data_IF_185226247952
#
_entry.id   IF_185226247952
#
_cell.length_a   1.000
_cell.length_b   1.000
_cell.length_c   1.000
_cell.angle_alpha   90.00
_cell.angle_beta   90.00
_cell.angle_gamma   90.00
#
_symmetry.space_group_name_H-M   'P 1'
#
loop_
_entity.id
_entity.type
_entity.pdbx_description
1 polymer ?
#
# COMPACT_ATOMS: atom_id res chain seq x y z
N UNK A 1 -32.36 44.81 38.12
CA UNK A 1 -30.87 45.09 36.89
C UNK A 1 -29.37 44.82 37.31
N UNK A 2 -29.25 43.07 36.71
CA UNK A 2 -27.90 43.07 36.77
C UNK A 2 -27.27 42.90 35.25
N UNK A 3 -26.56 44.02 35.15
CA UNK A 3 -25.63 44.48 33.77
C UNK A 3 -24.35 43.35 33.74
N UNK A 4 -24.53 42.71 32.28
CA UNK A 4 -23.49 42.08 31.92
C UNK A 4 -22.11 42.09 31.98
N UNK A 5 -21.00 40.86 32.48
CA UNK A 5 -19.65 40.92 32.34
C UNK A 5 -19.50 40.16 31.07
N UNK A 6 -19.23 41.21 29.79
CA UNK A 6 -18.36 40.92 28.87
C UNK A 6 -17.11 40.77 29.43
N UNK A 7 -16.88 39.77 28.62
CA UNK A 7 -15.32 38.83 28.68
C UNK A 7 -14.53 39.98 27.60
N UNK A 8 -13.56 41.05 27.98
CA UNK A 8 -12.64 41.43 27.24
C UNK A 8 -11.65 40.25 26.87
N UNK A 9 -11.89 40.31 25.30
CA UNK A 9 -10.48 39.87 24.97
C UNK A 9 -9.80 40.53 23.84
N UNK A 10 -8.62 41.06 24.73
CA UNK A 10 -7.63 41.92 24.75
C UNK A 10 -6.96 41.44 22.95
N UNK A 11 -7.28 42.12 21.87
CA UNK A 11 -6.79 41.74 20.76
C UNK A 11 -5.15 42.13 20.45
N UNK A 12 -4.15 41.36 21.11
CA UNK A 12 -2.97 42.06 20.75
C UNK A 12 -2.25 41.93 19.28
N UNK A 13 -2.78 43.25 18.55
CA UNK A 13 -2.47 43.12 16.84
C UNK A 13 -0.75 43.18 17.37
N UNK A 14 -0.21 42.17 15.91
CA UNK A 14 0.60 42.53 15.30
C UNK A 14 0.52 42.45 13.80
N UNK A 15 0.67 43.63 13.67
CA UNK A 15 0.94 44.28 12.07
C UNK A 15 2.54 43.63 11.52
N UNK A 16 2.81 43.25 10.52
CA UNK A 16 3.41 43.44 9.18
C UNK A 16 4.50 42.26 9.65
N UNK A 17 4.07 41.30 8.34
CA UNK A 17 4.81 40.51 7.66
C UNK A 17 4.07 39.99 6.82
N UNK A 18 4.41 40.70 5.42
CA UNK A 18 3.38 40.43 3.93
C UNK A 18 4.62 39.43 3.24
N UNK A 19 4.36 37.92 3.56
CA UNK A 19 4.35 37.25 2.53
C UNK A 19 3.48 36.77 1.62
N UNK A 20 3.08 37.27 0.70
CA UNK A 20 1.84 37.27 -0.19
C UNK A 20 1.94 35.84 -0.94
N UNK A 21 1.24 34.92 -0.11
CA UNK A 21 1.35 33.59 -0.20
C UNK A 21 0.93 32.65 0.83
N UNK A 22 -0.33 32.66 0.71
CA UNK A 22 -1.90 31.61 1.25
C UNK A 22 -1.72 31.65 3.34
N UNK A 23 -2.07 32.86 3.05
CA UNK A 23 -2.61 31.90 5.08
C UNK A 23 -3.94 31.71 4.63
N UNK A 24 -3.89 30.18 4.89
CA UNK A 24 -5.32 29.53 5.33
C UNK A 24 -6.18 29.48 6.93
N UNK A 25 -7.26 29.93 6.47
CA UNK A 25 -7.89 29.81 8.36
C UNK A 25 -8.89 29.15 8.00
N UNK A 26 -9.10 27.81 8.74
CA UNK A 26 -9.71 26.87 8.90
C UNK A 26 -10.07 26.70 10.28
N UNK A 27 -10.65 26.56 10.76
CA UNK A 27 -10.66 25.21 12.32
C UNK A 27 -9.81 26.01 13.02
N UNK A 28 -9.17 27.09 13.35
CA UNK A 28 -7.65 27.14 14.23
C UNK A 28 -6.45 26.29 13.34
N UNK A 29 -6.54 25.93 12.22
CA UNK A 29 -5.34 25.62 11.56
C UNK A 29 -4.90 26.98 10.67
N UNK A 30 -3.53 27.09 10.83
CA UNK A 30 -2.67 28.08 10.56
C UNK A 30 -1.52 27.64 9.57
N UNK A 31 -0.76 27.83 8.33
CA UNK A 31 0.23 27.33 7.86
C UNK A 31 1.01 28.51 7.23
N UNK A 32 2.24 28.44 7.28
CA UNK A 32 3.34 29.63 7.22
C UNK A 32 4.66 29.70 6.95
N UNK A 33 5.26 29.89 5.86
CA UNK A 33 6.52 29.97 6.18
C UNK A 33 7.41 30.79 7.01
N UNK A 34 8.56 30.52 7.58
CA UNK A 34 9.25 31.32 8.59
C UNK A 34 10.94 30.95 8.48
N UNK A 35 11.29 32.23 8.75
CA UNK A 35 12.82 31.62 8.66
C UNK A 35 13.11 32.26 10.24
N UNK A 36 14.30 31.63 10.87
CA UNK A 36 14.46 31.85 12.21
C UNK A 36 14.69 32.71 13.08
N UNK A 37 14.24 33.75 12.81
CA UNK A 37 14.01 35.13 13.48
C UNK A 37 13.27 34.70 15.37
N UNK A 38 12.97 33.55 15.64
CA UNK A 38 11.98 32.98 16.47
C UNK A 38 13.19 32.23 17.37
N UNK A 39 14.48 31.48 17.09
CA UNK A 39 15.06 30.99 18.00
C UNK A 39 17.05 31.32 17.61
N UNK A 40 16.78 32.54 18.58
CA UNK A 40 17.95 33.51 18.14
C UNK A 40 19.15 32.65 18.78
N UNK A 41 19.17 31.43 18.80
CA UNK A 41 20.41 30.48 19.89
C UNK A 41 20.93 29.24 19.00
N UNK A 42 20.70 29.80 17.37
CA UNK A 42 21.41 28.71 16.75
C UNK A 42 21.40 29.69 14.84
N UNK A 43 22.33 30.08 15.20
CA UNK A 43 22.77 30.63 13.95
C UNK A 43 24.33 29.70 13.79
N UNK A 44 24.60 29.00 12.59
CA UNK A 44 25.23 27.81 12.71
C UNK A 44 26.58 29.65 12.27
N UNK A 45 27.52 28.49 12.24
CA UNK A 45 29.12 29.31 12.42
C UNK A 45 29.27 30.90 10.56
N UNK A 46 28.01 30.02 9.44
CA UNK A 46 27.72 30.57 8.55
C UNK A 46 27.00 31.78 8.31
N UNK A 47 26.17 32.01 8.97
CA UNK A 47 25.39 33.19 9.12
C UNK A 47 24.29 32.86 8.25
N UNK A 48 23.87 31.87 7.97
CA UNK A 48 22.49 31.02 7.27
C UNK A 48 21.41 30.99 8.01
N UNK A 49 20.03 31.06 7.65
CA UNK A 49 19.01 30.87 8.64
C UNK A 49 18.33 29.55 8.03
N UNK A 50 17.82 28.36 8.58
CA UNK A 50 16.76 27.96 7.97
C UNK A 50 15.53 27.93 7.42
N UNK A 51 15.01 27.58 6.07
CA UNK A 51 13.47 27.70 6.09
C UNK A 51 12.88 27.02 6.60
N UNK A 52 11.39 27.06 7.21
CA UNK A 52 11.10 25.75 7.59
C UNK A 52 9.36 26.85 7.20
N UNK A 53 8.82 25.13 6.98
CA UNK A 53 7.27 25.86 6.95
C UNK A 53 6.40 25.63 8.34
N UNK A 54 6.11 26.40 9.34
CA UNK A 54 5.08 26.24 10.02
C UNK A 54 3.56 25.87 10.24
N UNK A 55 3.42 25.27 11.01
CA UNK A 55 1.93 24.10 11.18
C UNK A 55 1.25 24.50 12.59
N UNK A 56 0.28 25.09 12.43
CA UNK A 56 -0.12 25.71 14.27
C UNK A 56 -1.67 24.77 13.85
N UNK A 57 -2.29 24.36 14.78
CA UNK A 57 -3.36 23.55 15.00
C UNK A 57 -3.53 23.70 16.77
N UNK A 58 -4.85 23.59 17.24
CA UNK A 58 -5.49 23.67 18.96
C UNK A 58 -4.01 24.26 19.73
N UNK A 59 -3.68 25.36 19.51
CA UNK A 59 -2.48 26.00 20.36
C UNK A 59 -1.19 25.55 20.03
N UNK A 60 -0.93 24.42 19.29
CA UNK A 60 0.25 23.37 18.89
C UNK A 60 0.89 24.08 17.71
N UNK A 61 2.03 24.04 17.85
CA UNK A 61 2.72 24.68 16.49
C UNK A 61 4.05 23.42 16.94
N UNK A 62 4.39 23.13 14.73
CA UNK A 62 5.10 22.19 13.98
C UNK A 62 5.63 22.63 13.19
N UNK A 63 6.98 22.44 12.95
CA UNK A 63 7.88 23.23 12.01
C UNK A 63 8.37 21.86 11.01
N UNK A 64 8.34 22.37 10.00
CA UNK A 64 8.53 21.41 8.77
C UNK A 64 10.19 22.11 7.66
N UNK A 65 11.34 21.05 7.71
CA UNK A 65 11.96 21.50 7.32
C UNK A 65 12.08 21.81 5.44
N UNK A 66 12.29 23.03 5.02
CA UNK A 66 12.10 22.76 3.53
C UNK A 66 13.64 22.48 2.87
N UNK A 67 14.86 22.49 3.92
CA UNK A 67 16.03 22.04 3.37
C UNK A 67 17.05 23.18 2.77
N UNK A 68 16.68 24.34 2.91
CA UNK A 68 16.93 25.09 2.32
C UNK A 68 17.55 26.65 3.38
N UNK A 69 18.21 26.97 2.97
CA UNK A 69 18.83 28.12 4.04
C UNK A 69 19.45 29.24 3.29
N UNK A 70 18.71 30.49 4.18
CA UNK A 70 18.94 31.77 3.64
C UNK A 70 19.83 32.66 4.55
N UNK A 71 20.37 33.80 4.06
CA UNK A 71 20.75 35.17 4.65
C UNK A 71 19.67 35.70 5.11
N UNK A 72 19.55 36.81 5.89
CA UNK A 72 18.42 37.60 6.17
C UNK A 72 17.87 37.82 5.36
N UNK A 73 18.98 38.78 4.46
CA UNK A 73 19.27 39.77 3.40
C UNK A 73 18.31 39.04 2.34
N UNK A 74 19.17 38.07 1.57
CA UNK A 74 18.15 36.91 1.06
C UNK A 74 16.99 36.75 1.26
N UNK A 75 16.88 36.37 2.23
CA UNK A 75 15.47 36.14 2.51
C UNK A 75 14.24 36.94 2.28
N UNK A 76 14.77 38.56 2.69
CA UNK A 76 14.12 39.72 2.79
C UNK A 76 14.12 39.92 0.90
N UNK A 77 14.70 39.60 0.37
CA UNK A 77 14.90 39.88 -1.35
C UNK A 77 14.37 38.78 -1.69
N UNK A 78 13.58 37.35 -1.75
CA UNK A 78 13.51 36.48 -1.86
C UNK A 78 12.66 36.33 -3.09
N UNK A 79 11.24 37.57 -2.79
CA UNK A 79 10.18 37.36 -3.85
C UNK A 79 10.79 37.90 -5.05
N UNK A 80 11.87 38.92 -4.69
CA UNK A 80 12.17 40.60 -5.74
C UNK A 80 13.46 40.28 -6.38
N UNK A 81 14.31 39.07 -6.24
CA UNK A 81 15.42 38.75 -6.53
C UNK A 81 15.31 38.41 -7.98
N UNK A 82 16.10 38.67 -8.89
CA UNK A 82 16.23 38.49 -10.27
C UNK A 82 17.34 37.26 -10.49
N UNK A 83 18.31 37.12 -9.01
CA UNK A 83 19.20 35.93 -9.12
C UNK A 83 18.91 34.65 -9.27
N UNK A 84 19.36 34.07 -10.19
CA UNK A 84 19.20 32.58 -10.07
C UNK A 84 19.07 31.49 -9.31
N UNK A 85 20.09 31.62 -8.60
CA UNK A 85 20.06 31.05 -7.13
C UNK A 85 19.10 31.09 -6.45
N UNK A 86 18.57 32.54 -6.08
CA UNK A 86 17.11 32.82 -5.10
C UNK A 86 16.09 32.49 -6.12
N UNK A 87 15.59 32.19 -7.09
CA UNK A 87 14.78 32.16 -8.21
C UNK A 87 14.78 30.84 -8.10
N UNK A 88 15.74 29.70 -7.64
CA UNK A 88 15.89 28.58 -7.59
C UNK A 88 15.18 27.39 -6.26
N UNK A 89 15.53 28.69 -5.28
CA UNK A 89 15.53 28.32 -3.94
C UNK A 89 14.14 28.81 -3.69
N UNK A 90 13.34 30.05 -4.07
CA UNK A 90 11.80 30.39 -4.29
C UNK A 90 10.95 28.83 -4.81
N UNK A 91 11.52 28.71 -5.98
CA UNK A 91 10.84 27.70 -6.31
C UNK A 91 10.55 26.18 -5.49
N UNK A 92 11.77 25.78 -4.99
CA UNK A 92 11.89 24.67 -3.94
C UNK A 92 11.18 24.32 -2.80
N UNK A 93 11.19 26.42 -1.92
CA UNK A 93 10.55 25.96 -1.17
C UNK A 93 9.28 26.54 -1.25
N UNK A 94 8.45 27.09 -2.24
CA UNK A 94 7.37 26.71 -2.53
C UNK A 94 6.69 25.68 -2.88
N UNK A 95 7.20 24.64 -3.77
CA UNK A 95 7.46 23.36 -3.51
C UNK A 95 6.94 22.59 -2.35
N UNK A 96 7.85 22.98 -1.53
CA UNK A 96 7.88 21.88 -0.50
C UNK A 96 6.58 22.72 0.63
N UNK A 97 6.04 23.85 0.58
CA UNK A 97 4.69 24.46 0.94
C UNK A 97 3.42 24.24 0.53
N UNK A 98 3.72 23.81 -0.93
CA UNK A 98 2.58 23.08 -1.75
C UNK A 98 2.36 21.76 -1.14
N UNK A 99 3.23 21.25 -0.95
CA UNK A 99 3.06 20.03 -0.54
C UNK A 99 2.41 19.63 0.95
N UNK A 100 3.34 20.33 1.82
CA UNK A 100 2.86 20.36 3.08
C UNK A 100 1.32 20.97 3.06
N UNK A 101 0.72 22.12 2.53
CA UNK A 101 -0.89 22.57 2.28
C UNK A 101 -1.60 21.94 2.21
N UNK A 102 -1.02 20.74 0.69
CA UNK A 102 -1.76 19.91 0.23
C UNK A 102 -2.75 18.44 1.25
N UNK A 103 -1.46 18.21 1.80
CA UNK A 103 -1.55 17.17 3.17
C UNK A 103 -2.53 17.99 3.51
N UNK A 104 -2.13 19.10 4.49
CA UNK A 104 -2.81 19.99 5.59
C UNK A 104 -4.50 20.13 5.28
N UNK A 105 -4.97 20.47 4.16
CA UNK A 105 -5.89 20.81 3.17
C UNK A 105 -7.45 19.30 3.42
N UNK A 106 -6.27 18.33 2.50
CA UNK A 106 -6.93 16.86 2.88
C UNK A 106 -7.13 16.51 4.12
N UNK A 107 -6.76 16.45 5.19
CA UNK A 107 -6.67 16.37 6.52
C UNK A 107 -7.66 16.84 6.86
N UNK A 108 -8.01 17.78 6.44
CA UNK A 108 -8.65 19.18 7.24
C UNK A 108 -10.21 18.82 6.97
N UNK A 109 -10.15 19.06 5.63
CA UNK A 109 -11.12 18.33 5.13
C UNK A 109 -12.02 17.35 5.24
N UNK A 110 -11.50 15.98 6.05
CA UNK A 110 -11.79 14.86 6.29
C UNK A 110 -12.01 15.25 8.25
N UNK A 111 -12.00 16.13 8.79
CA UNK A 111 -11.94 16.13 10.26
C UNK A 111 -10.86 15.26 10.75
N UNK A 112 -10.05 14.75 10.54
CA UNK A 112 -8.91 14.10 10.58
C UNK A 112 -7.37 14.82 10.85
N UNK A 113 -7.78 16.16 11.05
CA UNK A 113 -6.08 16.74 11.63
C UNK A 113 -5.75 16.51 12.52
N UNK A 114 -4.29 15.69 12.62
CA UNK A 114 -3.75 15.72 13.93
C UNK A 114 -2.15 15.53 13.15
N UNK A 115 -1.15 16.28 14.33
CA UNK A 115 0.34 16.36 13.32
C UNK A 115 0.60 14.92 13.56
N UNK A 116 0.46 13.74 14.15
CA UNK A 116 1.00 12.55 13.46
C UNK A 116 0.37 11.97 12.76
N UNK A 117 -0.89 12.45 11.44
CA UNK A 117 -1.32 12.20 10.63
C UNK A 117 -0.65 12.79 9.46
N UNK A 118 -0.17 14.27 9.74
CA UNK A 118 0.44 14.95 9.23
C UNK A 118 2.31 14.39 8.82
N UNK A 119 2.52 13.93 10.06
CA UNK A 119 3.51 13.79 9.75
C UNK A 119 3.50 12.33 9.38
N UNK A 120 2.78 10.94 9.74
CA UNK A 120 2.85 9.84 8.81
C UNK A 120 2.81 10.29 7.20
N UNK A 121 1.77 11.00 6.75
CA UNK A 121 1.75 11.40 5.43
C UNK A 121 2.64 12.01 4.80
N UNK A 122 3.56 13.07 5.40
CA UNK A 122 5.20 13.40 5.05
C UNK A 122 6.42 12.65 5.01
N UNK A 123 5.97 11.89 6.22
CA UNK A 123 6.92 10.74 6.01
C UNK A 123 6.69 9.80 4.81
N UNK A 124 5.41 9.61 4.70
CA UNK A 124 5.08 8.89 3.34
C UNK A 124 5.49 9.48 2.01
N UNK A 125 5.15 11.14 2.20
CA UNK A 125 5.82 12.08 0.89
C UNK A 125 7.25 12.60 0.68
N UNK A 126 7.79 11.95 2.09
CA UNK A 126 9.86 12.16 1.67
C UNK A 126 10.23 11.06 1.00
N UNK A 127 9.47 10.45 0.46
CA UNK A 127 9.90 9.41 -0.39
C UNK A 127 9.82 10.50 -1.91
N UNK A 128 10.69 10.56 -2.66
CA UNK A 128 10.34 11.24 -4.06
C UNK A 128 10.18 10.51 -4.91
N UNK A 129 10.28 9.19 -5.13
CA UNK A 129 10.62 7.89 -5.98
C UNK A 129 9.75 6.91 -5.87
N UNK A 130 9.03 6.86 -7.18
CA UNK A 130 8.51 5.41 -7.52
C UNK A 130 9.20 3.71 -6.97
N UNK A 131 10.11 3.96 -7.03
CA UNK A 131 11.15 2.66 -6.11
C UNK A 131 10.96 2.72 -4.96
N UNK A 132 10.85 3.91 -3.74
CA UNK A 132 10.75 3.97 -2.27
C UNK A 132 9.30 4.18 -1.98
N UNK A 133 8.34 4.78 -2.74
CA UNK A 133 6.76 4.03 -2.77
C UNK A 133 6.79 2.77 -2.75
N UNK A 134 7.12 1.54 -4.22
CA UNK A 134 6.69 0.67 -4.10
C UNK A 134 7.59 -0.67 -2.89
N UNK A 135 8.63 -0.18 -2.56
CA UNK A 135 9.75 -0.59 -1.43
C UNK A 135 8.42 -0.06 0.05
N UNK A 136 7.74 0.98 0.63
CA UNK A 136 7.55 1.25 1.65
C UNK A 136 6.12 0.14 1.38
N UNK A 137 5.28 -0.10 0.27
CA UNK A 137 4.06 -0.94 -0.01
C UNK A 137 4.36 -2.42 0.44
N UNK A 138 6.02 -2.57 -0.25
CA UNK A 138 6.20 -4.18 0.36
C UNK A 138 6.51 -4.37 1.68
N UNK A 139 6.61 -3.48 2.38
CA UNK A 139 7.31 -3.32 3.69
C UNK A 139 6.17 -3.75 4.67
N UNK A 140 4.63 -2.72 3.99
CA UNK A 140 3.74 -2.57 4.45
C UNK A 140 2.99 -4.08 4.49
N UNK A 141 2.76 -4.25 3.39
CA UNK A 141 2.21 -6.02 2.95
C UNK A 141 3.03 -7.33 3.69
N UNK A 142 4.69 -6.74 3.93
CA UNK A 142 5.12 -7.82 4.92
C UNK A 142 4.69 -7.90 5.94
N UNK A 143 4.76 -6.60 7.07
CA UNK A 143 4.49 -6.49 8.17
C UNK A 143 2.81 -7.14 8.26
N UNK A 144 1.95 -6.61 7.48
CA UNK A 144 0.50 -7.42 7.54
C UNK A 144 0.62 -8.96 6.51
N UNK A 145 1.13 -9.90 6.90
CA UNK A 145 1.29 -10.80 6.64
C UNK A 145 0.58 -11.38 4.89
N UNK A 146 1.00 -10.35 4.19
CA UNK A 146 -0.05 -10.21 2.70
C UNK A 146 0.96 -10.64 1.52
N UNK A 147 0.98 -12.09 1.97
CA UNK A 147 2.10 -12.76 1.04
C UNK A 147 2.70 -12.49 -0.59
N UNK A 148 1.12 -13.00 -1.11
CA UNK A 148 1.24 -12.23 -2.76
C UNK A 148 1.14 -11.08 -2.80
N UNK A 149 0.45 -9.81 -1.97
CA UNK A 149 1.26 -8.57 -2.26
C UNK A 149 2.25 -7.97 -2.43
N UNK A 150 3.24 -8.83 -0.95
CA UNK A 150 4.34 -8.61 -1.07
C UNK A 150 5.20 -9.03 -2.24
N UNK A 151 5.56 -9.98 -3.38
CA UNK A 151 5.92 -10.50 -3.83
C UNK A 151 5.78 -9.82 -5.37
N UNK A 152 4.60 -9.73 -5.37
CA UNK A 152 3.60 -8.50 -6.79
C UNK A 152 4.41 -7.18 -6.84
N UNK A 153 4.70 -6.21 -5.26
CA UNK A 153 5.57 -5.58 -5.02
C UNK A 153 7.52 -5.73 -5.49
N UNK A 154 7.70 -6.66 -4.60
CA UNK A 154 8.70 -7.06 -5.13
C UNK A 154 9.12 -7.62 -6.31
N UNK A 155 8.78 -8.28 -7.05
CA UNK A 155 8.87 -8.47 -8.64
C UNK A 155 8.90 -7.15 -9.58
N UNK A 156 7.73 -6.07 -9.31
CA UNK A 156 7.29 -5.09 -10.04
C UNK A 156 9.21 -4.24 -9.75
N UNK A 157 8.92 -3.79 -8.06
CA UNK A 157 10.43 -2.81 -7.80
C UNK A 157 11.49 -3.66 -8.63
N UNK A 158 11.97 -4.64 -8.67
CA UNK A 158 12.95 -5.49 -9.50
C UNK A 158 13.00 -5.10 -10.64
N UNK A 159 11.75 -5.35 -11.33
CA UNK A 159 11.50 -5.25 -13.07
C UNK A 159 11.90 -3.49 -13.48
N UNK A 160 11.46 -2.69 -12.86
CA UNK A 160 11.33 -1.59 -12.57
C UNK A 160 12.73 -0.28 -12.67
N UNK A 161 13.34 -1.12 -11.65
CA UNK A 161 14.81 -0.49 -11.94
C UNK A 161 15.71 -1.12 -12.83
N UNK A 162 15.31 -2.42 -13.43
CA UNK A 162 16.10 -2.83 -14.79
C UNK A 162 15.76 -1.99 -15.90
N UNK A 163 14.62 -1.27 -15.80
CA UNK A 163 14.43 -0.13 -17.00
C UNK A 163 14.47 0.88 -16.59
N UNK A 164 13.99 1.42 -15.37
CA UNK A 164 14.87 2.72 -15.12
C UNK A 164 15.86 3.49 -14.10
N UNK A 165 16.23 2.43 -13.57
CA UNK A 165 16.64 2.32 -12.38
C UNK A 165 16.13 3.23 -10.98
N UNK A 166 16.64 3.45 -9.75
CA UNK A 166 16.33 3.28 -8.65
C UNK A 166 15.94 5.03 -7.79
N UNK A 167 15.99 5.57 -8.95
CA UNK A 167 15.57 7.01 -8.49
C UNK A 167 14.29 7.69 -9.58
N UNK A 168 12.80 7.04 -9.43
CA UNK A 168 12.23 7.17 -10.20
C UNK A 168 11.09 8.46 -9.81
N UNK A 169 11.13 9.51 -10.56
CA UNK A 169 10.70 10.76 -9.97
C UNK A 169 9.09 10.14 -10.48
N UNK A 170 7.84 10.80 -9.67
CA UNK A 170 6.50 10.23 -10.34
C UNK A 170 6.20 11.25 -11.45
N UNK A 171 7.14 12.59 -11.19
CA UNK A 171 6.96 13.24 -12.65
C UNK A 171 7.46 12.65 -13.55
N UNK A 172 8.52 12.13 -14.14
CA UNK A 172 8.94 11.38 -14.85
C UNK A 172 8.24 10.44 -15.46
N UNK A 173 6.88 9.71 -14.90
CA UNK A 173 5.89 8.58 -15.25
C UNK A 173 4.99 9.22 -15.95
N UNK A 174 5.27 9.23 -17.50
CA UNK A 174 3.99 10.30 -18.51
C UNK A 174 3.81 8.78 -19.28
N UNK A 175 2.66 8.76 -20.08
CA UNK A 175 1.95 7.80 -20.88
C UNK A 175 3.23 6.78 -21.82
N UNK A 176 4.04 8.18 -22.33
CA UNK A 176 4.97 7.88 -23.39
C UNK A 176 6.37 6.98 -22.50
N UNK A 177 6.20 7.34 -21.14
CA UNK A 177 7.49 6.05 -19.95
C UNK A 177 6.58 4.84 -19.88
N UNK A 178 5.64 4.96 -19.81
CA UNK A 178 5.03 3.40 -20.09
C UNK A 178 4.29 2.72 -20.89
N UNK A 179 4.78 3.13 -21.80
CA UNK A 179 4.60 2.70 -23.51
C UNK A 179 5.97 1.66 -23.55
N UNK A 180 6.98 3.08 -22.89
CA UNK A 180 8.75 2.03 -23.63
C UNK A 180 8.59 1.18 -22.01
N UNK A 181 8.04 1.16 -20.95
CA UNK A 181 8.33 0.33 -19.83
C UNK A 181 7.71 -0.95 -20.01
N UNK A 182 6.62 -1.06 -20.73
CA UNK A 182 5.59 -2.41 -21.41
C UNK A 182 6.27 -2.91 -22.36
N UNK A 183 6.78 -1.89 -23.49
CA UNK A 183 7.68 -2.73 -24.60
C UNK A 183 8.76 -3.20 -24.19
N UNK A 184 9.97 -2.51 -23.17
CA UNK A 184 11.07 -3.14 -22.73
C UNK A 184 10.62 -4.85 -21.95
N UNK A 185 9.69 -4.46 -21.11
CA UNK A 185 9.30 -6.08 -20.43
C UNK A 185 8.62 -7.04 -21.65
N UNK A 186 7.96 -6.67 -22.49
CA UNK A 186 7.98 -7.39 -23.64
C UNK A 186 8.88 -8.10 -23.92
N UNK A 187 10.17 -7.52 -24.70
CA UNK A 187 11.08 -7.78 -25.25
C UNK A 187 12.01 -8.44 -24.11
N UNK A 188 11.59 -8.70 -22.94
CA UNK A 188 12.56 -9.45 -21.80
C UNK A 188 11.29 -11.00 -21.89
N UNK A 189 10.73 -11.35 -22.73
CA UNK A 189 9.85 -12.50 -22.91
C UNK A 189 8.85 -11.82 -21.92
N UNK A 190 8.41 -11.06 -20.94
CA UNK A 190 7.35 -11.24 -19.87
C UNK A 190 6.06 -11.72 -20.70
N UNK A 191 5.22 -12.45 -20.00
CA UNK A 191 4.22 -12.79 -20.51
C UNK A 191 3.41 -11.19 -20.58
N UNK A 192 1.74 -11.37 -21.20
CA UNK A 192 0.72 -10.05 -20.81
C UNK A 192 0.27 -9.79 -19.29
N UNK A 193 -0.07 -11.06 -18.92
CA UNK A 193 -0.13 -11.21 -17.61
C UNK A 193 0.33 -11.07 -16.44
N UNK A 194 2.14 -10.52 -16.56
CA UNK A 194 2.93 -10.45 -15.68
C UNK A 194 2.84 -9.16 -15.90
N UNK A 195 3.18 -8.56 -16.85
CA UNK A 195 2.63 -7.25 -17.37
C UNK A 195 1.84 -6.01 -16.80
N UNK A 196 0.82 -7.07 -17.13
CA UNK A 196 -0.44 -6.68 -16.51
C UNK A 196 -0.12 -6.42 -14.73
N UNK A 197 0.20 -7.57 -13.97
CA UNK A 197 0.43 -6.98 -12.89
C UNK A 197 1.41 -5.98 -12.34
N UNK A 198 2.41 -6.38 -13.40
CA UNK A 198 3.50 -4.85 -12.95
C UNK A 198 2.78 -3.73 -12.90
N UNK A 199 1.79 -3.35 -14.08
CA UNK A 199 1.08 -2.04 -14.36
C UNK A 199 0.31 -1.77 -13.55
N UNK A 200 -0.40 -2.67 -13.26
CA UNK A 200 -1.64 -2.46 -11.56
C UNK A 200 -0.61 -2.51 -10.33
N UNK A 201 0.25 -2.57 -10.32
CA UNK A 201 0.65 -2.19 -8.99
C UNK A 201 1.63 -1.04 -9.04
N UNK A 202 2.44 -0.94 -10.46
CA UNK A 202 2.63 1.09 -10.66
C UNK A 202 1.50 1.60 -10.09
N UNK A 203 0.04 1.38 -11.49
CA UNK A 203 -0.74 2.38 -10.89
C UNK A 203 -1.46 2.69 -9.37
N UNK A 204 -0.80 1.39 -8.90
CA UNK A 204 -1.74 1.35 -7.77
C UNK A 204 -0.62 2.75 -6.57
N UNK A 205 0.07 2.39 -6.82
CA UNK A 205 1.45 3.38 -6.61
C UNK A 205 1.25 5.11 -6.71
N UNK A 206 0.72 5.29 -7.97
CA UNK A 206 0.45 6.27 -8.83
C UNK A 206 -0.74 7.29 -7.81
N UNK A 207 -1.76 5.86 -7.66
CA UNK A 207 -2.75 6.08 -6.71
C UNK A 207 -2.73 6.93 -5.52
N UNK A 208 -1.92 6.23 -5.21
CA UNK A 208 -1.39 6.66 -3.25
C UNK A 208 -0.91 8.07 -3.68
N UNK A 209 0.26 8.32 -4.53
CA UNK A 209 0.86 9.40 -4.75
C UNK A 209 -0.28 10.47 -5.22
N UNK A 210 -1.60 10.16 -6.18
CA UNK A 210 -2.05 11.50 -6.20
C UNK A 210 -3.33 11.71 -4.82
N UNK A 211 -3.12 10.83 -4.45
CA UNK A 211 -4.57 10.79 -3.05
C UNK A 211 -3.68 11.47 -2.04
N UNK A 212 -2.15 11.48 -1.93
CA UNK A 212 -1.83 12.01 -1.05
C UNK A 212 -1.34 13.49 -1.51
N UNK A 213 -1.78 14.08 -2.85
CA UNK A 213 -1.67 15.12 -3.28
C UNK A 213 0.00 15.47 -3.69
N UNK A 214 0.58 14.02 -3.76
CA UNK A 214 1.91 14.00 -4.67
C UNK A 214 2.00 14.84 -6.54
N UNK A 215 1.00 14.30 -6.76
CA UNK A 215 0.73 14.78 -8.34
C UNK A 215 -0.84 15.02 -8.61
N UNK A 216 -1.24 15.87 -9.68
CA UNK A 216 -2.48 16.27 -9.89
C UNK A 216 -3.25 15.56 -10.56
N UNK A 217 -4.27 15.22 -11.12
CA UNK A 217 -5.05 14.72 -11.72
C UNK A 217 -4.81 14.39 -13.41
N UNK A 218 -4.10 16.01 -13.91
CA UNK A 218 -3.93 16.03 -14.90
C UNK A 218 -2.57 15.23 -15.51
N UNK A 219 -1.84 15.19 -14.17
CA UNK A 219 -0.16 13.94 -14.23
C UNK A 219 -0.44 12.89 -14.20
N UNK A 220 -1.93 12.24 -14.32
CA UNK A 220 -1.84 10.75 -13.85
C UNK A 220 -1.96 10.09 -15.17
N UNK A 221 -1.19 9.04 -14.77
CA UNK A 221 -0.74 8.49 -16.76
C UNK A 221 -1.95 7.40 -17.03
N UNK A 222 -2.59 6.98 -16.10
CA UNK A 222 -3.23 5.73 -16.03
C UNK A 222 -4.90 6.01 -16.93
N UNK A 223 -5.51 5.62 -17.70
CA UNK A 223 -6.94 5.67 -18.01
C UNK A 223 -7.48 5.48 -19.35
N UNK A 224 -8.62 5.83 -19.30
CA UNK A 224 -9.53 5.65 -21.04
C UNK A 224 -8.53 7.12 -21.56
N UNK A 225 -8.09 6.99 -22.59
CA UNK A 225 -7.55 8.26 -23.44
C UNK A 225 -5.94 8.17 -22.55
N UNK A 226 -5.63 7.40 -22.21
CA UNK A 226 -4.07 7.37 -21.85
C UNK A 226 -3.38 6.24 -21.51
N UNK A 227 -2.50 5.85 -21.13
CA UNK A 227 -1.68 4.21 -20.94
C UNK A 227 -3.26 3.75 -20.30
N UNK A 228 -3.23 2.27 -21.15
CA UNK A 228 -4.46 1.53 -20.76
C UNK A 228 -3.75 0.16 -20.41
N UNK A 229 -4.01 -0.29 -19.14
CA UNK A 229 -3.46 -1.48 -19.34
C UNK A 229 -3.95 -2.77 -19.90
N UNK A 230 -2.74 -3.60 -20.57
CA UNK A 230 -2.73 -4.64 -21.26
C UNK A 230 -4.26 -5.85 -20.33
N UNK A 231 -4.88 -6.60 -21.24
CA UNK A 231 -5.95 -6.72 -20.89
C UNK A 231 -4.86 -8.65 -21.02
N UNK A 232 -4.71 -9.54 -19.91
CA UNK A 232 -4.45 -10.52 -20.28
C UNK A 232 -5.83 -11.69 -20.81
N UNK A 233 -5.65 -12.57 -21.17
CA UNK A 233 -6.77 -13.38 -21.84
C UNK A 233 -7.23 -14.56 -21.11
N UNK A 234 -8.31 -14.54 -20.38
CA UNK A 234 -7.88 -15.94 -19.58
C UNK A 234 -8.15 -17.72 -20.26
N UNK A 235 -7.72 -18.66 -19.53
CA UNK A 235 -7.09 -19.47 -20.36
C UNK A 235 -8.71 -20.55 -19.55
N UNK A 236 -9.29 -20.98 -20.78
CA UNK A 236 -10.20 -22.13 -20.29
C UNK A 236 -9.61 -23.25 -19.41
N UNK A 237 -9.66 -23.68 -18.28
CA UNK A 237 -8.99 -24.56 -17.75
C UNK A 237 -9.20 -25.99 -16.91
N UNK A 238 -10.93 -25.73 -17.60
CA UNK A 238 -11.95 -26.59 -16.95
C UNK A 238 -11.90 -28.15 -17.17
N UNK A 239 -11.65 -28.88 -16.24
CA UNK A 239 -11.78 -30.37 -16.95
C UNK A 239 -12.97 -31.07 -16.84
N UNK A 240 -12.84 -31.86 -17.96
CA UNK A 240 -14.70 -32.01 -18.41
C UNK A 240 -14.77 -33.67 -17.07
N UNK A 241 -16.08 -34.31 -17.04
CA UNK A 241 -16.08 -34.96 -15.95
C UNK A 241 -15.33 -36.01 -16.46
N UNK A 242 -15.17 -36.25 -18.02
CA UNK A 242 -14.20 -37.72 -18.23
C UNK A 242 -12.86 -37.53 -18.02
N UNK A 243 -12.50 -36.07 -18.09
CA UNK A 243 -11.00 -35.98 -17.72
C UNK A 243 -11.02 -36.16 -16.16
N UNK A 244 -11.52 -35.66 -15.29
CA UNK A 244 -11.69 -35.82 -14.15
C UNK A 244 -11.97 -37.72 -13.35
N UNK A 245 -13.09 -37.85 -14.11
CA UNK A 245 -12.74 -40.02 -13.96
C UNK A 245 -11.14 -40.64 -14.31
N UNK A 246 -10.50 -40.11 -15.77
CA UNK A 246 -9.43 -40.24 -15.61
C UNK A 246 -8.33 -40.17 -14.27
N UNK A 247 -8.60 -38.71 -13.67
CA UNK A 247 -7.54 -38.43 -12.74
C UNK A 247 -7.72 -39.30 -11.45
N UNK A 248 -9.28 -39.32 -11.51
CA UNK A 248 -9.37 -40.17 -9.67
C UNK A 248 -9.11 -41.91 -10.03
N UNK A 249 -9.03 -42.02 -10.80
CA UNK A 249 -9.05 -43.45 -11.39
C UNK A 249 -7.87 -44.18 -11.57
N UNK A 250 -6.66 -43.13 -11.83
CA UNK A 250 -5.61 -43.45 -12.42
C UNK A 250 -4.49 -44.18 -10.73
N UNK A 251 -4.77 -45.41 -11.12
CA UNK A 251 -3.76 -46.13 -10.25
C UNK A 251 -2.12 -46.51 -10.89
N UNK A 252 -1.78 -46.32 -11.89
CA UNK A 252 -0.40 -46.49 -12.04
C UNK A 252 0.59 -45.32 -11.34
N UNK A 253 1.45 -45.62 -9.82
CA UNK A 253 2.04 -44.45 -10.01
C UNK A 253 2.91 -44.84 -8.08
N UNK A 254 3.38 -44.15 -8.06
CA UNK A 254 3.78 -44.00 -6.27
C UNK A 254 2.90 -44.11 -5.37
N UNK A 255 2.96 -44.46 -3.71
CA UNK A 255 2.31 -43.87 -2.90
C UNK A 255 2.41 -42.21 -2.76
N UNK A 256 3.24 -41.38 -3.22
CA UNK A 256 2.93 -40.18 -3.69
C UNK A 256 1.93 -39.99 -4.55
N UNK A 257 1.53 -40.46 -5.72
CA UNK A 257 1.15 -39.82 -7.07
C UNK A 257 -0.29 -40.45 -6.05
N UNK A 258 -0.22 -41.03 -5.81
CA UNK A 258 -2.13 -41.97 -5.13
C UNK A 258 -2.00 -40.71 -4.44
N UNK A 259 -1.08 -40.42 -3.20
CA UNK A 259 -1.50 -39.13 -2.17
C UNK A 259 -2.28 -38.42 -2.71
N UNK A 260 -1.47 -37.74 -3.21
CA UNK A 260 -1.68 -36.56 -4.14
C UNK A 260 -3.07 -36.33 -4.73
N UNK A 261 -2.98 -37.49 -5.76
CA UNK A 261 -4.42 -37.64 -6.38
C UNK A 261 -5.65 -37.44 -5.74
N UNK A 262 -5.78 -38.13 -4.48
CA UNK A 262 -6.95 -38.28 -3.55
C UNK A 262 -6.91 -37.17 -2.43
N UNK A 263 -6.00 -36.21 -2.35
CA UNK A 263 -5.75 -34.60 -1.73
C UNK A 263 -6.56 -33.63 -2.95
N UNK A 264 -6.00 -33.61 -4.13
CA UNK A 264 -6.94 -33.17 -5.18
C UNK A 264 -8.28 -33.51 -5.75
N UNK A 265 -8.80 -34.84 -5.55
CA UNK A 265 -10.03 -35.41 -5.07
C UNK A 265 -10.45 -34.73 -4.19
N UNK A 266 -10.12 -34.75 -3.12
CA UNK A 266 -10.79 -33.84 -1.79
C UNK A 266 -10.99 -32.76 -1.45
N UNK A 267 -10.17 -31.85 -2.40
CA UNK A 267 -10.52 -30.48 -2.60
C UNK A 267 -11.41 -30.36 -4.33
N UNK A 268 -11.47 -31.13 -4.86
CA UNK A 268 -12.44 -31.34 -5.83
C UNK A 268 -14.25 -31.57 -4.76
N UNK A 269 -14.27 -32.36 -4.29
CA UNK A 269 -15.48 -32.75 -3.61
C UNK A 269 -16.02 -31.69 -2.28
N UNK A 270 -14.94 -30.97 -1.70
CA UNK A 270 -15.20 -30.21 -0.91
C UNK A 270 -15.53 -29.03 -1.53
N UNK A 271 -16.20 -28.55 -2.56
CA UNK A 271 -16.77 -27.67 -3.16
C UNK A 271 -15.56 -26.99 -3.44
N UNK A 272 -14.43 -27.67 -3.86
CA UNK A 272 -12.88 -26.92 -4.71
C UNK A 272 -12.09 -26.19 -3.99
N UNK A 273 -12.32 -26.49 -2.44
CA UNK A 273 -11.50 -25.91 -1.68
C UNK A 273 -10.17 -25.85 -2.24
N UNK A 274 -9.41 -24.68 -1.90
CA UNK A 274 -7.88 -24.59 -2.11
C UNK A 274 -7.22 -25.06 -1.42
N UNK A 275 -5.91 -25.91 -1.78
CA UNK A 275 -4.87 -26.41 -0.92
C UNK A 275 -4.61 -25.90 0.53
N UNK A 276 -4.00 -24.37 0.30
CA UNK A 276 -4.10 -23.09 1.69
C UNK A 276 -4.85 -23.52 2.70
N UNK A 277 -6.25 -23.46 2.55
CA UNK A 277 -7.66 -23.71 3.41
C UNK A 277 -7.52 -25.05 4.11
N UNK A 278 -7.40 -26.33 2.36
CA UNK A 278 -7.61 -27.32 2.95
C UNK A 278 -6.23 -28.28 4.04
N UNK A 279 -5.09 -28.08 3.89
CA UNK A 279 -4.33 -28.16 4.72
C UNK A 279 -4.49 -27.93 6.44
N UNK A 280 -5.38 -26.87 6.21
CA UNK A 280 -5.33 -26.44 8.12
C UNK A 280 -6.67 -26.42 8.15
N UNK A 281 -7.69 -27.13 7.46
CA UNK A 281 -8.63 -28.03 8.02
C UNK A 281 -8.57 -28.73 9.48
N UNK A 282 -9.27 -28.51 10.78
CA UNK A 282 -9.26 -29.28 11.28
C UNK A 282 -10.72 -30.38 11.71
N UNK A 283 -10.39 -31.05 12.37
CA UNK A 283 -11.63 -32.11 12.87
C UNK A 283 -12.88 -31.06 13.40
N UNK A 284 -12.90 -30.04 14.38
CA UNK A 284 -13.58 -29.11 14.62
C UNK A 284 -14.18 -28.67 13.48
N UNK A 285 -13.53 -28.46 11.91
CA UNK A 285 -14.20 -28.07 11.06
C UNK A 285 -15.39 -29.33 10.42
N UNK A 286 -15.54 -30.45 10.95
CA UNK A 286 -16.33 -30.95 10.80
C UNK A 286 -17.49 -30.99 11.74
N UNK A 287 -18.74 -30.51 11.07
CA UNK A 287 -19.71 -30.20 12.14
C UNK A 287 -21.12 -31.04 11.46
N UNK A 288 -21.99 -31.83 12.03
CA UNK A 288 -23.06 -32.57 11.77
C UNK A 288 -22.77 -33.47 9.77
N UNK A 289 -21.71 -33.46 9.74
CA UNK A 289 -21.63 -34.33 8.36
C UNK A 289 -21.15 -33.27 7.43
N UNK A 290 -20.63 -32.09 7.67
CA UNK A 290 -20.26 -31.13 6.77
C UNK A 290 -19.19 -30.44 7.36
N UNK A 291 -17.81 -30.39 6.12
CA UNK A 291 -16.52 -29.50 6.49
C UNK A 291 -17.22 -28.43 6.19
N UNK A 292 -17.07 -27.01 7.29
CA UNK A 292 -17.51 -25.80 7.27
C UNK A 292 -15.85 -25.60 7.76
N UNK A 293 -15.54 -24.20 6.48
CA UNK A 293 -14.68 -23.08 6.75
C UNK A 293 -14.63 -22.04 6.24
N UNK A 294 -14.16 -21.05 6.71
CA UNK A 294 -14.07 -19.66 6.00
C UNK A 294 -12.74 -19.60 5.16
N UNK A 295 -12.88 -19.26 3.72
CA UNK A 295 -12.06 -19.06 2.93
C UNK A 295 -11.01 -17.90 3.32
N UNK A 296 -9.60 -18.33 3.08
CA UNK A 296 -8.28 -17.29 3.68
C UNK A 296 -8.01 -16.35 2.54
N UNK A 297 -8.39 -16.26 1.10
CA UNK A 297 -8.24 -15.24 0.37
C UNK A 297 -9.17 -14.28 0.56
N UNK A 298 -10.08 -14.46 1.11
CA UNK A 298 -11.56 -12.99 0.76
C UNK A 298 -12.06 -13.05 2.16
N UNK A 299 -11.71 -14.08 3.21
CA UNK A 299 -12.09 -13.69 4.26
C UNK A 299 -12.00 -12.15 5.13
N UNK A 300 -11.17 -11.33 4.49
CA UNK A 300 -11.36 -9.61 4.56
C UNK A 300 -11.94 -8.99 3.86
N UNK A 301 -12.27 -9.69 2.67
CA UNK A 301 -12.73 -9.03 1.71
C UNK A 301 -14.44 -8.49 1.39
N UNK A 302 -14.94 -8.90 2.53
CA UNK A 302 -16.15 -8.66 3.28
C UNK A 302 -16.35 -8.27 4.52
N UNK A 303 -17.56 -7.27 4.54
CA UNK A 303 -17.88 -7.07 5.60
C UNK A 303 -18.44 -8.45 6.46
N UNK A 304 -19.07 -9.35 6.09
CA UNK A 304 -19.78 -10.45 6.25
C UNK A 304 -18.74 -11.66 5.78
N UNK A 305 -18.76 -12.01 6.90
CA UNK A 305 -17.77 -13.60 6.67
C UNK A 305 -18.61 -14.96 6.55
N UNK A 306 -18.41 -15.40 5.46
CA UNK A 306 -19.04 -16.47 4.34
C UNK A 306 -18.24 -17.67 5.01
N UNK A 307 -19.20 -18.45 5.59
CA UNK A 307 -18.52 -20.37 6.30
C UNK A 307 -19.12 -21.04 5.05
N UNK A 308 -18.50 -21.78 3.82
CA UNK A 308 -18.79 -22.34 3.08
C UNK A 308 -19.14 -24.06 3.85
N UNK A 309 -19.93 -24.66 3.09
CA UNK A 309 -20.08 -25.82 3.81
C UNK A 309 -20.32 -27.08 2.91
N UNK A 310 -19.53 -27.92 3.24
CA UNK A 310 -19.23 -29.04 1.97
C UNK A 310 -19.85 -30.34 2.49
N UNK A 311 -21.14 -31.27 1.83
CA UNK A 311 -21.03 -32.27 2.67
C UNK A 311 -19.91 -33.35 2.86
N UNK A 312 -19.32 -34.12 4.12
CA UNK A 312 -18.42 -34.76 4.23
C UNK A 312 -18.82 -36.65 3.26
N UNK A 313 -18.20 -36.44 2.26
CA UNK A 313 -18.95 -37.78 1.97
C UNK A 313 -18.46 -38.95 2.71
N UNK A 314 -18.83 -40.11 1.79
CA UNK A 314 -17.69 -41.70 2.12
C UNK A 314 -16.32 -41.08 1.66
N UNK A 315 -16.37 -40.95 0.62
CA UNK A 315 -15.04 -40.95 -0.51
C UNK A 315 -14.16 -39.99 0.54
N UNK A 316 -14.20 -39.41 1.09
CA UNK A 316 -13.71 -37.91 1.85
C UNK A 316 -13.42 -38.19 3.01
N UNK A 317 -14.02 -39.38 3.33
CA UNK A 317 -13.21 -40.40 4.94
C UNK A 317 -12.33 -41.17 4.05
N UNK A 318 -12.47 -41.83 3.29
CA UNK A 318 -11.40 -42.72 3.21
C UNK A 318 -10.33 -41.81 3.32
N UNK A 319 -10.32 -40.77 1.90
CA UNK A 319 -9.09 -40.12 1.92
C UNK A 319 -8.80 -39.43 3.50
N UNK A 320 -9.32 -39.20 4.31
CA UNK A 320 -8.96 -38.87 5.59
C UNK A 320 -8.45 -39.55 6.27
N UNK A 321 -8.77 -40.59 6.38
CA UNK A 321 -8.55 -42.03 6.87
C UNK A 321 -6.92 -42.87 6.82
N UNK A 322 -6.90 -42.85 5.27
CA UNK A 322 -5.62 -42.92 4.44
C UNK A 322 -4.56 -41.84 4.96
N UNK A 323 -4.57 -40.81 4.50
CA UNK A 323 -3.61 -39.82 4.59
C UNK A 323 -3.65 -38.73 5.34
N UNK A 324 -4.64 -38.81 6.35
CA UNK A 324 -4.76 -37.51 7.28
C UNK A 324 -4.11 -38.26 8.98
N UNK A 325 -4.41 -37.07 9.92
CA UNK A 325 -3.76 -37.09 11.34
C UNK A 325 -5.61 -38.20 11.96
N UNK A 326 -4.73 -39.26 12.95
CA UNK A 326 -6.10 -40.41 13.62
C UNK A 326 -6.31 -39.36 13.77
N UNK A 327 -8.24 -39.48 14.50
CA UNK A 327 -9.34 -38.98 14.96
C UNK A 327 -8.51 -39.14 16.32
N UNK A 328 -8.01 -38.41 17.40
CA UNK A 328 -7.82 -38.73 18.69
C UNK A 328 -8.75 -38.23 19.64
N UNK A 329 -10.02 -37.73 19.48
CA UNK A 329 -11.27 -36.95 19.61
C UNK A 329 -11.04 -35.52 19.73
N UNK A 330 -9.42 -35.14 20.08
CA UNK A 330 -9.37 -33.81 19.87
C UNK A 330 -9.52 -33.35 18.83
N UNK A 331 -10.67 -31.72 18.83
CA UNK A 331 -11.16 -31.26 17.61
C UNK A 331 -9.91 -29.71 17.24
N UNK A 332 -9.13 -30.03 17.92
CA UNK A 332 -8.36 -29.02 17.23
C UNK A 332 -6.78 -29.75 16.42
N UNK A 333 -7.15 -30.66 16.36
CA UNK A 333 -6.47 -31.71 15.33
C UNK A 333 -6.54 -31.51 13.94
N UNK A 334 -5.21 -30.78 13.40
CA UNK A 334 -5.74 -30.72 11.63
C UNK A 334 -6.23 -32.26 11.24
N UNK A 335 -6.58 -32.39 9.79
CA UNK A 335 -7.11 -33.77 9.47
C UNK A 335 -6.19 -34.22 8.13
N UNK A 336 -4.92 -33.38 7.98
CA UNK A 336 -3.90 -33.26 7.32
C UNK A 336 -2.49 -33.44 7.82
N UNK A 337 -1.87 -34.06 7.57
CA UNK A 337 0.29 -34.14 8.45
C UNK A 337 0.72 -32.98 7.68
N UNK A 338 0.33 -31.81 7.41
CA UNK A 338 1.06 -31.08 6.49
C UNK A 338 1.48 -29.92 7.50
N UNK A 339 0.19 -29.16 8.43
CA UNK A 339 -0.05 -27.74 8.97
C UNK A 339 0.51 -28.16 10.33
N UNK A 340 1.45 -27.91 11.01
CA UNK A 340 1.77 -27.66 12.44
C UNK A 340 0.85 -26.65 13.53
N UNK A 341 0.30 -25.24 12.96
CA UNK A 341 -0.52 -24.52 13.40
C UNK A 341 0.03 -23.16 14.05
N UNK A 342 2.06 -23.47 13.75
CA UNK A 342 3.07 -22.52 14.57
C UNK A 342 3.16 -21.89 12.98
N UNK A 343 2.92 -21.72 11.82
CA UNK A 343 3.28 -21.08 10.49
C UNK A 343 2.83 -19.90 10.69
N UNK A 344 3.66 -18.93 10.35
CA UNK A 344 3.06 -17.35 9.95
C UNK A 344 3.05 -17.50 8.63
N UNK A 345 2.15 -16.56 7.88
CA UNK A 345 1.35 -16.43 6.73
C UNK A 345 2.69 -16.70 4.91
N UNK A 346 4.21 -16.13 6.21
CA UNK A 346 4.94 -16.62 4.77
C UNK A 346 5.23 -18.34 4.87
N UNK A 347 5.15 -18.43 6.03
CA UNK A 347 5.39 -19.90 6.25
C UNK A 347 4.50 -20.75 5.49
N UNK A 348 3.16 -20.48 5.63
CA UNK A 348 2.11 -20.92 5.06
C UNK A 348 2.09 -20.43 3.56
N UNK A 349 2.43 -19.77 2.78
CA UNK A 349 3.03 -19.69 1.78
C UNK A 349 3.80 -20.62 0.99
N UNK A 350 5.17 -20.70 1.62
CA UNK A 350 5.74 -22.11 1.94
C UNK A 350 5.73 -23.79 1.56
N UNK A 351 5.02 -23.86 2.21
CA UNK A 351 4.06 -24.76 2.65
C UNK A 351 3.45 -25.37 1.39
N UNK A 352 2.50 -24.52 1.36
CA UNK A 352 1.65 -25.13 -0.12
C UNK A 352 1.80 -24.64 -1.44
N UNK A 353 3.38 -24.38 -1.62
CA UNK A 353 4.04 -24.49 -2.62
C UNK A 353 5.36 -25.16 -3.26
N UNK A 354 5.86 -26.14 -2.19
CA UNK A 354 6.62 -26.97 -1.81
C UNK A 354 5.75 -28.12 -1.89
#
# INVERSE_FOLDING_TARGET
AVTGKGVHVTRLSFKKFQVQGGIIYKNELVIQMVTGKQQAHRAKKSGLFPVKIQVIHNRRQKYYSTGKELSREDWENLAESKSRRLSEIRVSVENSFSIIKGQVEALAERGDFCFDALNARLGRCSTATINAALQNKRDEFKANGQVNSYYRCRSTLKNIERFAGNEITFASVSVDWLNRCEKFWRNEGKSVTTINIYMKTLKSVINDAKRNGMIKEAQHPFGRGKYEIPGGNGRKLALTLEQIKKVVTYDKGSETVSKYRDLWFFSYLCNGINFRDMLFLKYSNIVNGEVCFVRSKTSHTSTRVRVIRAILTPEMKQIIERWGNPDTGNPDTYLFKFAKGEENEFTTSNLVRN
#
